data_IF_833979665313
#
_entry.id   IF_833979665313
#
_cell.length_a   1.000
_cell.length_b   1.000
_cell.length_c   1.000
_cell.angle_alpha   90.00
_cell.angle_beta   90.00
_cell.angle_gamma   90.00
#
_symmetry.space_group_name_H-M   'P 1'
#
loop_
_entity.id
_entity.type
_entity.pdbx_description
1 polymer ?
#
# COMPACT_ATOMS: atom_id res chain seq x y z
N UNK A 1 -19.03 75.39 -15.93
CA UNK A 1 -18.41 74.85 -17.69
C UNK A 1 -17.53 73.52 -17.59
N UNK A 2 -18.38 72.47 -17.23
CA UNK A 2 -18.36 71.14 -18.36
C UNK A 2 -17.36 71.11 -19.49
N UNK A 3 -16.51 69.47 -19.18
CA UNK A 3 -16.62 68.96 -20.17
C UNK A 3 -16.04 67.58 -19.77
N UNK A 4 -16.92 66.67 -20.16
CA UNK A 4 -16.89 65.11 -19.96
C UNK A 4 -16.43 64.23 -20.63
N UNK A 5 -14.95 63.62 -20.40
CA UNK A 5 -14.29 62.90 -21.95
C UNK A 5 -14.78 61.33 -21.70
N UNK A 6 -15.00 60.57 -22.82
CA UNK A 6 -15.64 59.52 -22.92
C UNK A 6 -15.21 58.27 -22.58
N UNK A 7 -16.30 57.27 -21.92
CA UNK A 7 -15.81 56.14 -21.29
C UNK A 7 -15.07 55.19 -22.66
N UNK A 8 -14.38 54.60 -22.31
CA UNK A 8 -13.63 53.57 -23.27
C UNK A 8 -14.00 52.63 -22.67
N UNK A 9 -14.71 51.55 -24.06
CA UNK A 9 -15.55 50.23 -23.49
C UNK A 9 -14.60 49.38 -23.71
N UNK A 10 -14.08 48.90 -22.85
CA UNK A 10 -13.65 47.67 -23.24
C UNK A 10 -13.85 46.37 -23.66
N UNK A 11 -13.75 46.16 -24.65
CA UNK A 11 -13.98 44.41 -25.37
C UNK A 11 -13.47 43.53 -24.56
N UNK A 12 -14.11 42.44 -24.52
CA UNK A 12 -14.17 41.40 -23.55
C UNK A 12 -12.80 40.97 -24.50
N UNK A 13 -11.59 40.30 -23.88
CA UNK A 13 -10.59 39.42 -24.26
C UNK A 13 -10.96 38.40 -24.76
N UNK A 14 -10.64 37.61 -26.03
CA UNK A 14 -11.73 36.27 -26.82
C UNK A 14 -11.29 35.23 -25.93
N UNK A 15 -12.16 34.25 -25.73
CA UNK A 15 -11.77 33.52 -24.83
C UNK A 15 -10.33 32.63 -24.70
N UNK A 16 -10.67 32.62 -23.42
CA UNK A 16 -8.89 31.10 -23.11
C UNK A 16 -9.11 29.62 -23.54
N UNK A 17 -9.52 29.46 -24.99
CA UNK A 17 -9.77 28.09 -24.80
C UNK A 17 -9.05 27.50 -23.95
N UNK A 18 -9.50 26.73 -23.06
CA UNK A 18 -9.68 25.80 -21.92
C UNK A 18 -8.87 24.45 -22.66
N UNK A 19 -7.32 24.31 -22.53
CA UNK A 19 -6.84 23.16 -23.26
C UNK A 19 -7.37 22.21 -22.36
N UNK A 20 -7.94 21.32 -23.35
CA UNK A 20 -8.80 20.08 -23.01
C UNK A 20 -8.22 19.28 -22.11
N UNK A 21 -8.68 18.96 -20.69
CA UNK A 21 -8.21 17.97 -19.67
C UNK A 21 -7.86 16.53 -20.13
N UNK A 22 -6.94 16.05 -19.86
CA UNK A 22 -6.79 14.57 -20.06
C UNK A 22 -7.84 13.96 -19.73
N UNK A 23 -8.55 12.66 -20.01
CA UNK A 23 -9.41 11.72 -19.44
C UNK A 23 -8.18 10.76 -19.26
N UNK A 24 -9.19 9.91 -17.79
CA UNK A 24 -8.29 8.90 -17.02
C UNK A 24 -9.37 8.00 -16.80
N UNK A 25 -8.95 6.77 -16.12
CA UNK A 25 -10.34 6.07 -15.65
C UNK A 25 -9.64 5.71 -14.21
N UNK A 26 -10.95 5.08 -13.40
CA UNK A 26 -10.29 5.18 -11.94
C UNK A 26 -10.98 3.80 -11.48
N UNK A 27 -10.64 2.91 -10.84
CA UNK A 27 -11.17 1.90 -9.92
C UNK A 27 -12.20 2.46 -8.77
N UNK A 28 -13.16 2.15 -8.51
CA UNK A 28 -14.56 2.57 -7.53
C UNK A 28 -14.40 1.37 -6.91
N UNK A 29 -15.06 1.26 -5.55
CA UNK A 29 -15.68 0.84 -4.86
C UNK A 29 -16.85 1.14 -4.88
N UNK A 30 -18.04 0.84 -5.41
CA UNK A 30 -19.46 1.67 -5.97
C UNK A 30 -20.27 1.66 -4.15
N UNK A 31 -19.89 -0.02 -3.62
CA UNK A 31 -21.00 -0.61 -2.52
C UNK A 31 -20.23 -1.38 -2.26
N UNK A 32 -19.76 -2.24 -0.82
CA UNK A 32 -18.90 -3.18 -0.81
C UNK A 32 -19.27 -4.63 -1.48
N UNK A 33 -18.50 -5.22 -1.66
CA UNK A 33 -18.43 -6.20 -2.75
C UNK A 33 -18.57 -6.09 -4.55
N UNK A 34 -18.94 -4.38 -4.99
CA UNK A 34 -18.84 -4.17 -6.04
C UNK A 34 -17.74 -3.10 -6.32
N UNK A 35 -17.03 -3.49 -7.54
CA UNK A 35 -16.23 -2.50 -7.82
C UNK A 35 -16.58 -2.02 -9.27
N UNK A 36 -15.94 -0.98 -9.91
CA UNK A 36 -16.27 -0.30 -11.40
C UNK A 36 -15.57 0.42 -11.74
N UNK A 37 -15.29 0.58 -13.17
CA UNK A 37 -14.49 1.65 -13.65
C UNK A 37 -14.98 2.83 -14.41
N UNK A 38 -14.40 3.98 -13.49
CA UNK A 38 -15.21 5.11 -13.99
C UNK A 38 -14.38 6.35 -14.91
N UNK A 39 -15.11 6.76 -15.32
CA UNK A 39 -13.99 7.69 -16.63
C UNK A 39 -14.06 9.15 -15.58
N UNK A 40 -12.38 10.02 -15.62
CA UNK A 40 -12.41 11.07 -14.43
C UNK A 40 -11.65 11.93 -15.39
N UNK A 41 -11.98 12.97 -15.62
CA UNK A 41 -11.64 14.27 -15.91
C UNK A 41 -9.97 15.53 -15.25
N UNK A 42 -9.15 14.70 -16.25
CA UNK A 42 -7.77 15.54 -15.22
C UNK A 42 -7.56 17.15 -15.79
N UNK A 43 -7.34 18.18 -14.73
CA UNK A 43 -7.09 19.65 -15.47
C UNK A 43 -5.37 19.58 -15.58
N UNK A 44 -5.20 19.98 -16.44
CA UNK A 44 -3.47 20.38 -16.43
C UNK A 44 -2.73 20.31 -15.27
N UNK A 45 -1.76 19.82 -14.65
CA UNK A 45 -0.89 19.80 -13.82
C UNK A 45 -0.71 21.46 -13.60
N UNK A 46 -0.98 22.49 -12.49
CA UNK A 46 -0.68 23.58 -11.93
C UNK A 46 1.12 23.51 -11.39
N UNK A 47 1.15 24.56 -11.14
CA UNK A 47 2.66 25.26 -10.34
C UNK A 47 2.80 24.18 -9.17
N UNK A 48 3.76 23.04 -9.91
CA UNK A 48 3.98 22.61 -8.30
C UNK A 48 3.58 20.88 -7.34
N UNK A 49 2.65 20.49 -9.10
CA UNK A 49 2.16 19.72 -9.37
C UNK A 49 2.25 18.60 -10.18
N UNK A 50 2.60 17.76 -10.76
CA UNK A 50 2.61 16.37 -11.88
C UNK A 50 1.83 16.10 -12.35
N UNK A 51 1.89 15.64 -13.52
CA UNK A 51 0.77 14.82 -14.36
C UNK A 51 1.71 13.08 -14.22
N UNK A 52 1.22 12.41 -13.21
CA UNK A 52 1.63 10.78 -13.34
C UNK A 52 0.67 10.19 -14.41
N UNK A 53 1.22 9.43 -15.40
CA UNK A 53 0.96 8.21 -16.29
C UNK A 53 1.01 6.49 -15.46
N UNK A 54 -0.14 6.15 -14.60
CA UNK A 54 0.19 5.12 -14.34
C UNK A 54 0.49 3.63 -15.09
N UNK A 55 2.03 3.31 -14.21
CA UNK A 55 2.46 1.84 -15.41
C UNK A 55 2.01 0.91 -14.61
N UNK A 56 1.90 0.43 -13.31
CA UNK A 56 2.01 -0.65 -12.21
C UNK A 56 1.19 0.18 -11.39
N UNK A 57 0.25 -0.91 -10.91
CA UNK A 57 -0.37 -0.68 -9.39
C UNK A 57 -0.37 -2.01 -8.68
N UNK A 58 -0.57 -1.95 -7.35
CA UNK A 58 -0.75 -3.47 -6.43
C UNK A 58 -2.02 -3.57 -5.70
N UNK A 59 -2.08 -4.73 -4.79
CA UNK A 59 -3.45 -4.75 -4.25
C UNK A 59 -2.81 -5.31 -3.38
N UNK A 60 -3.03 -4.07 -2.10
CA UNK A 60 -2.69 -4.51 -0.68
C UNK A 60 -3.95 -5.45 0.25
N UNK A 61 -3.54 -6.88 -0.48
CA UNK A 61 -5.07 -7.04 -0.09
C UNK A 61 -5.40 -7.27 1.58
N UNK A 62 -4.57 -7.45 2.22
CA UNK A 62 -5.14 -6.84 4.00
C UNK A 62 -6.33 -6.17 3.70
N UNK A 63 -5.08 -4.70 3.48
CA UNK A 63 -6.36 -3.62 4.07
C UNK A 63 -7.52 -3.20 2.80
N UNK A 64 -7.18 -3.76 1.44
CA UNK A 64 -8.04 -3.58 0.51
C UNK A 64 -8.97 -4.45 0.69
N UNK A 65 -8.88 -5.83 0.81
CA UNK A 65 -9.95 -6.65 1.13
C UNK A 65 -11.36 -6.09 2.40
N UNK A 66 -10.65 -5.56 3.67
CA UNK A 66 -11.85 -5.24 4.74
C UNK A 66 -12.11 -3.30 3.78
N UNK A 67 -11.63 -3.00 3.17
CA UNK A 67 -12.60 -1.83 2.14
C UNK A 67 -13.37 -2.57 1.60
N UNK A 68 -13.12 -3.34 0.57
CA UNK A 68 -13.85 -3.90 -0.51
C UNK A 68 -15.00 -4.65 0.42
N UNK A 69 -15.26 -5.09 1.03
CA UNK A 69 -16.05 -5.88 2.13
C UNK A 69 -16.55 -5.64 3.11
N UNK A 70 -16.03 -3.85 3.10
CA UNK A 70 -17.31 -2.83 3.75
C UNK A 70 -16.76 -2.54 5.09
N UNK A 71 -15.66 -3.32 5.67
CA UNK A 71 -15.33 -3.42 7.14
C UNK A 71 -14.42 -2.91 7.84
N UNK A 72 -14.30 -1.40 7.11
CA UNK A 72 -13.98 -0.53 8.00
C UNK A 72 -15.33 -0.40 8.88
N UNK A 73 -14.52 0.24 10.50
CA UNK A 73 -15.24 0.39 11.61
C UNK A 73 -15.29 1.77 11.42
N UNK A 74 -16.92 2.27 11.34
CA UNK A 74 -17.54 3.56 11.90
C UNK A 74 -16.41 4.39 12.32
N UNK A 75 -15.78 4.28 13.85
CA UNK A 75 -14.88 4.70 14.45
C UNK A 75 -13.55 5.08 13.42
N UNK A 76 -13.40 4.54 12.39
CA UNK A 76 -12.01 4.14 12.02
C UNK A 76 -12.02 4.97 10.52
N UNK A 77 -13.43 5.21 10.06
CA UNK A 77 -13.41 5.85 8.54
C UNK A 77 -12.09 7.27 7.84
N UNK A 78 -12.56 7.78 9.20
CA UNK A 78 -11.60 9.32 9.04
C UNK A 78 -9.96 8.81 9.59
N UNK A 79 -9.69 7.76 10.26
CA UNK A 79 -8.46 7.48 10.51
C UNK A 79 -7.56 7.07 9.54
N UNK A 80 -8.16 6.05 9.35
CA UNK A 80 -7.92 4.93 7.98
C UNK A 80 -8.06 5.46 6.73
N UNK A 81 -8.29 6.77 6.34
CA UNK A 81 -8.72 7.31 4.95
C UNK A 81 -6.88 7.08 4.43
N UNK A 82 -6.91 6.51 2.51
CA UNK A 82 -5.54 6.59 1.98
C UNK A 82 -5.26 7.74 1.64
N UNK A 83 -4.27 8.25 1.59
CA UNK A 83 -3.91 9.13 0.58
C UNK A 83 -4.46 9.68 -0.42
N UNK A 84 -4.90 10.68 -1.42
CA UNK A 84 -5.45 11.03 -2.23
C UNK A 84 -7.17 9.91 -2.38
N UNK A 85 -7.56 9.00 -1.39
CA UNK A 85 -8.96 8.77 -1.34
C UNK A 85 -9.90 10.15 -1.85
N UNK A 86 -10.96 9.61 -2.68
CA UNK A 86 -12.01 10.19 -3.27
C UNK A 86 -13.20 9.13 -2.40
N UNK A 87 -14.76 10.30 -2.09
CA UNK A 87 -15.66 9.69 -1.22
C UNK A 87 -15.38 8.74 -0.54
N UNK A 88 -16.38 8.36 0.52
CA UNK A 88 -16.32 7.53 2.03
C UNK A 88 -16.58 6.53 1.98
N UNK A 89 -16.06 5.54 3.37
CA UNK A 89 -16.71 4.04 3.81
C UNK A 89 -17.94 3.85 4.20
N UNK A 90 -18.60 3.20 3.60
CA UNK A 90 -18.24 2.16 3.05
C UNK A 90 -18.11 2.02 1.57
N UNK A 91 -18.90 3.00 0.93
CA UNK A 91 -18.72 3.56 -0.49
C UNK A 91 -19.79 4.14 -0.99
N UNK A 92 -19.63 5.20 -2.54
CA UNK A 92 -18.78 5.00 -2.78
C UNK A 92 -17.50 5.64 -2.32
N UNK A 93 -16.39 4.74 -2.86
CA UNK A 93 -15.05 5.34 -2.64
C UNK A 93 -13.80 4.94 -3.88
N UNK A 94 -13.03 5.49 -3.81
CA UNK A 94 -11.83 5.31 -4.97
C UNK A 94 -10.62 5.01 -3.70
N UNK A 95 -10.22 3.82 -3.56
CA UNK A 95 -8.84 3.34 -2.82
C UNK A 95 -8.36 3.01 -3.06
N UNK A 96 -6.96 2.53 -2.23
CA UNK A 96 -5.62 1.94 -2.73
C UNK A 96 -4.96 3.23 -2.53
N UNK A 97 -3.13 2.40 -2.69
CA UNK A 97 -1.88 2.86 -2.38
C UNK A 97 -0.73 2.79 -2.76
N UNK A 98 -1.03 2.12 -3.64
CA UNK A 98 0.51 1.29 -3.92
C UNK A 98 0.07 1.69 -5.89
N UNK A 99 1.02 2.90 -6.34
CA UNK A 99 0.86 3.13 -7.82
C UNK A 99 2.67 3.33 -7.89
N UNK A 100 2.80 2.69 -9.04
CA UNK A 100 4.31 3.00 -9.80
C UNK A 100 3.73 3.76 -11.06
N UNK A 101 3.95 5.16 -11.50
CA UNK A 101 3.76 5.59 -12.84
C UNK A 101 5.35 6.53 -13.44
N UNK A 102 4.89 7.20 -14.49
CA UNK A 102 5.90 8.33 -15.26
C UNK A 102 5.20 9.37 -14.91
N UNK A 103 6.21 10.44 -14.71
CA UNK A 103 5.71 11.91 -14.92
C UNK A 103 5.70 12.54 -16.45
N UNK A 104 4.63 12.15 -16.46
CA UNK A 104 4.59 13.07 -18.31
C UNK A 104 4.31 14.60 -17.99
N UNK A 105 4.15 15.75 -17.25
CA UNK A 105 4.33 16.94 -17.04
C UNK A 105 4.05 17.28 -15.59
N UNK A 106 5.23 18.58 -15.67
CA UNK A 106 5.25 19.09 -14.50
C UNK A 106 6.84 19.92 -14.55
N UNK A 107 7.12 19.91 -13.07
CA UNK A 107 8.82 20.48 -12.99
C UNK A 107 9.76 19.53 -13.82
N UNK A 108 10.71 19.82 -14.52
CA UNK A 108 11.74 19.50 -15.07
C UNK A 108 12.37 18.39 -14.70
N UNK A 109 12.84 18.37 -13.56
CA UNK A 109 13.72 17.38 -13.16
C UNK A 109 12.71 16.60 -12.79
N UNK A 110 11.38 15.76 -12.58
CA UNK A 110 10.52 15.18 -12.47
C UNK A 110 10.19 14.48 -13.87
N UNK A 111 9.95 15.18 -14.92
CA UNK A 111 9.62 14.72 -16.45
C UNK A 111 10.39 13.68 -17.02
N UNK A 112 9.82 12.17 -17.14
CA UNK A 112 10.03 11.56 -17.68
C UNK A 112 10.41 9.91 -16.56
N UNK A 113 10.83 10.86 -15.63
CA UNK A 113 11.54 9.56 -14.45
C UNK A 113 9.71 8.70 -13.95
N UNK A 114 10.44 7.30 -13.27
CA UNK A 114 9.76 6.43 -12.57
C UNK A 114 9.85 7.28 -11.27
N UNK A 115 8.24 7.30 -10.63
CA UNK A 115 7.54 7.82 -9.15
C UNK A 115 6.87 6.61 -8.60
N UNK A 116 6.91 6.48 -7.04
CA UNK A 116 5.88 6.06 -6.47
C UNK A 116 4.99 7.09 -5.82
N UNK A 117 4.18 6.82 -5.83
CA UNK A 117 2.84 7.63 -5.03
C UNK A 117 1.88 6.64 -4.25
N UNK A 118 1.25 7.06 -3.05
CA UNK A 118 0.35 6.61 -2.55
C UNK A 118 -0.98 7.08 -2.85
N UNK A 119 -1.15 6.57 -4.13
CA UNK A 119 -2.58 6.78 -5.03
C UNK A 119 -3.27 5.76 -4.92
N UNK A 120 -4.83 5.82 -5.03
CA UNK A 120 -5.59 4.87 -5.48
C UNK A 120 -5.43 4.46 -7.12
N UNK A 121 -5.87 3.38 -7.38
CA UNK A 121 -6.11 2.56 -8.62
C UNK A 121 -6.73 3.37 -9.90
N UNK A 122 -5.94 4.40 -10.78
CA UNK A 122 -6.36 4.91 -11.59
C UNK A 122 -5.34 5.13 -12.86
N UNK A 123 -5.71 5.42 -14.19
CA UNK A 123 -4.36 4.93 -15.17
C UNK A 123 -3.95 6.50 -15.13
N UNK A 124 -4.08 7.88 -14.85
CA UNK A 124 -3.20 8.71 -14.56
C UNK A 124 -3.78 9.83 -14.12
N UNK A 125 -3.10 10.43 -13.23
CA UNK A 125 -3.51 11.33 -12.11
C UNK A 125 -2.59 12.45 -11.84
N UNK A 126 -2.99 13.68 -11.32
CA UNK A 126 -2.26 15.51 -11.00
C UNK A 126 -2.16 15.52 -9.52
N UNK A 127 -1.35 15.67 -8.91
CA UNK A 127 -1.01 15.43 -7.47
C UNK A 127 0.11 16.57 -7.30
N UNK A 128 0.58 17.00 -6.45
CA UNK A 128 1.98 17.93 -5.33
C UNK A 128 3.09 17.26 -5.67
N UNK A 129 3.71 17.70 -6.39
CA UNK A 129 5.28 16.96 -6.61
C UNK A 129 5.47 17.00 -5.38
N UNK A 130 5.67 17.21 -4.33
CA UNK A 130 6.32 16.38 -3.31
C UNK A 130 5.55 15.33 -2.87
N UNK A 131 4.42 14.67 -3.10
CA UNK A 131 3.77 13.70 -3.07
C UNK A 131 4.09 12.49 -3.61
N UNK A 132 5.03 12.77 -4.65
CA UNK A 132 5.72 11.60 -5.59
C UNK A 132 7.28 11.27 -4.89
N UNK A 133 7.34 9.95 -4.91
CA UNK A 133 9.09 9.28 -4.82
C UNK A 133 9.60 9.09 -6.00
N UNK A 134 11.15 9.23 -6.68
CA UNK A 134 11.47 9.04 -7.57
C UNK A 134 11.89 7.37 -6.98
N UNK A 135 11.88 6.65 -8.01
CA UNK A 135 12.11 5.12 -7.85
C UNK A 135 13.48 5.35 -8.51
N UNK A 136 14.26 4.76 -7.60
CA UNK A 136 15.80 4.28 -8.32
C UNK A 136 15.48 3.62 -9.23
N UNK A 137 16.77 3.62 -10.33
CA UNK A 137 16.72 2.88 -11.61
C UNK A 137 16.99 1.43 -12.17
N UNK A 138 17.26 0.81 -10.82
CA UNK A 138 17.85 -0.07 -10.32
C UNK A 138 16.63 -1.41 -9.88
N UNK A 139 15.80 -0.60 -9.95
CA UNK A 139 14.58 -0.63 -9.15
C UNK A 139 13.32 -0.94 -10.06
N UNK A 140 13.04 -2.26 -10.78
CA UNK A 140 11.63 -2.33 -11.92
C UNK A 140 10.77 -1.58 -11.38
N UNK A 141 9.64 -1.33 -12.34
CA UNK A 141 8.36 -0.70 -11.78
C UNK A 141 7.21 -1.59 -10.63
N UNK A 142 7.12 -2.52 -11.28
CA UNK A 142 6.56 -4.12 -10.95
C UNK A 142 7.36 -4.30 -9.84
N UNK A 143 8.36 -4.49 -9.15
CA UNK A 143 9.02 -4.32 -7.45
C UNK A 143 8.68 -2.81 -6.86
N UNK A 144 8.50 -2.09 -7.68
CA UNK A 144 8.37 -0.81 -6.83
C UNK A 144 7.14 -0.32 -5.83
N UNK A 145 5.99 -1.28 -6.54
CA UNK A 145 4.47 -1.45 -6.02
C UNK A 145 4.83 -1.74 -4.45
N UNK A 146 5.36 -2.35 -4.57
CA UNK A 146 6.19 -3.28 -3.23
C UNK A 146 6.04 -1.67 -1.82
N UNK A 147 6.46 -0.88 -2.46
CA UNK A 147 7.51 0.52 -1.34
C UNK A 147 6.30 0.53 -0.54
N UNK A 148 5.12 0.28 -0.39
CA UNK A 148 4.12 0.80 0.87
C UNK A 148 4.14 -0.39 1.54
N UNK A 149 4.25 -1.29 1.06
CA UNK A 149 4.42 -2.63 2.19
C UNK A 149 5.38 -2.78 2.98
N UNK A 150 6.87 -2.56 2.44
CA UNK A 150 8.05 -2.60 2.88
C UNK A 150 8.51 -1.19 3.53
N UNK A 151 7.78 -0.14 3.55
CA UNK A 151 7.70 1.26 4.09
C UNK A 151 6.97 0.72 5.67
N UNK A 152 6.07 -0.03 5.71
CA UNK A 152 5.36 -0.50 6.41
C UNK A 152 6.20 -1.52 7.31
N UNK A 153 6.38 -2.31 6.77
CA UNK A 153 7.70 -2.90 7.54
C UNK A 153 8.78 -2.62 8.04
N UNK A 154 9.75 -1.34 7.42
CA UNK A 154 10.43 -0.68 8.25
C UNK A 154 10.10 0.25 9.05
N UNK A 155 8.51 0.58 9.23
CA UNK A 155 8.08 1.49 10.29
C UNK A 155 8.18 0.64 11.72
N UNK A 156 7.49 -0.56 11.75
CA UNK A 156 7.39 -1.63 12.16
C UNK A 156 8.67 -2.27 13.30
N UNK A 157 10.08 -2.40 12.35
CA UNK A 157 11.32 -2.34 13.02
C UNK A 157 11.82 -1.01 13.11
N UNK A 158 11.43 -0.01 13.18
CA UNK A 158 11.78 0.85 13.76
C UNK A 158 11.01 0.89 14.92
N UNK A 159 9.98 0.51 15.09
CA UNK A 159 8.64 0.33 16.60
C UNK A 159 9.41 -0.38 17.40
N UNK A 160 9.51 -1.59 17.20
CA UNK A 160 10.53 -2.41 18.20
C UNK A 160 11.92 -2.16 18.56
N UNK A 161 12.98 -2.15 16.92
CA UNK A 161 13.89 -1.94 17.27
C UNK A 161 14.84 -3.16 17.94
N UNK A 162 15.02 -4.13 17.09
CA UNK A 162 15.68 -5.78 16.81
C UNK A 162 16.90 -5.34 16.89
N UNK A 163 17.32 -6.10 18.08
CA UNK A 163 18.62 -6.62 18.56
C UNK A 163 19.76 -7.55 17.68
N UNK A 164 21.03 -7.24 17.65
CA UNK A 164 21.96 -8.35 17.58
C UNK A 164 21.37 -9.23 18.62
N UNK A 165 21.25 -10.93 17.57
CA UNK A 165 21.37 -11.74 18.89
C UNK A 165 19.86 -12.08 18.78
N UNK A 166 19.27 -11.74 18.28
CA UNK A 166 17.54 -11.67 18.53
C UNK A 166 16.98 -12.54 18.06
N UNK A 167 16.67 -13.82 18.56
CA UNK A 167 15.16 -15.27 18.22
C UNK A 167 13.82 -14.53 17.84
N UNK A 168 13.43 -13.97 16.80
CA UNK A 168 12.42 -14.08 16.08
C UNK A 168 11.71 -14.44 14.85
N UNK A 169 10.09 -14.93 15.67
CA UNK A 169 9.57 -15.26 14.41
C UNK A 169 8.41 -14.13 14.15
N UNK A 170 7.92 -14.63 12.78
CA UNK A 170 6.97 -13.07 11.95
C UNK A 170 5.89 -14.49 11.66
N UNK A 171 4.97 -14.03 12.40
CA UNK A 171 3.72 -15.23 12.22
C UNK A 171 2.73 -14.50 11.26
N UNK A 172 2.18 -15.30 9.99
CA UNK A 172 1.76 -14.97 9.35
C UNK A 172 2.43 -14.90 7.36
N UNK A 173 2.62 -15.50 6.80
CA UNK A 173 3.58 -15.33 5.90
C UNK A 173 2.67 -14.97 4.21
N UNK A 174 1.91 -14.00 4.70
CA UNK A 174 1.64 -12.95 3.61
C UNK A 174 2.55 -11.82 3.15
N UNK A 175 2.36 -11.10 2.47
CA UNK A 175 3.14 -10.08 1.63
C UNK A 175 3.89 -8.86 2.73
N UNK A 176 3.34 -8.59 3.48
CA UNK A 176 3.76 -7.91 4.46
C UNK A 176 4.74 -8.90 5.37
N UNK A 177 4.34 -9.72 5.95
CA UNK A 177 4.85 -10.27 6.78
C UNK A 177 6.42 -11.02 5.97
N UNK A 178 6.16 -11.46 4.92
CA UNK A 178 7.47 -11.63 3.86
C UNK A 178 8.45 -10.77 3.62
N UNK A 179 7.83 -9.30 3.72
CA UNK A 179 8.77 -8.02 3.83
C UNK A 179 8.90 -8.00 4.96
N UNK A 180 8.54 -8.39 5.99
CA UNK A 180 9.12 -7.90 7.30
C UNK A 180 10.32 -9.67 7.45
N UNK A 181 10.00 -10.35 7.34
CA UNK A 181 10.75 -10.75 7.42
C UNK A 181 12.43 -11.18 6.83
N UNK A 182 12.27 -10.71 5.33
CA UNK A 182 13.58 -10.31 4.60
C UNK A 182 14.09 -9.41 5.31
N UNK A 183 13.67 -8.16 6.08
CA UNK A 183 14.44 -7.41 6.30
C UNK A 183 15.25 -7.68 7.55
N UNK A 184 14.27 -8.64 8.47
CA UNK A 184 14.85 -8.89 9.31
C UNK A 184 16.32 -9.97 9.83
N UNK A 185 16.22 -11.09 8.82
CA UNK A 185 16.99 -11.38 8.19
C UNK A 185 18.47 -10.95 7.89
N UNK A 186 18.58 -9.26 6.97
CA UNK A 186 19.86 -8.85 7.06
C UNK A 186 20.04 -8.23 7.97
N UNK A 187 19.56 -8.15 9.41
CA UNK A 187 20.64 -7.75 10.79
C UNK A 187 21.14 -8.95 11.15
N UNK A 188 22.34 -8.20 11.09
CA UNK A 188 23.50 -9.09 11.90
C UNK A 188 22.86 -10.09 13.27
N UNK A 189 23.67 -11.72 13.10
CA UNK A 189 23.14 -11.90 14.06
C UNK A 189 21.67 -12.11 14.53
N UNK A 190 20.71 -11.31 14.14
CA UNK A 190 19.37 -11.97 14.46
C UNK A 190 18.55 -13.33 13.36
N UNK A 191 18.07 -14.40 14.35
CA UNK A 191 17.43 -15.14 13.38
C UNK A 191 15.92 -15.39 13.39
N UNK A 192 15.67 -15.33 11.96
CA UNK A 192 14.12 -15.65 11.21
C UNK A 192 13.65 -16.72 11.16
N UNK A 193 12.17 -16.76 12.37
CA UNK A 193 11.75 -18.26 11.32
C UNK A 193 10.26 -17.65 10.82
N UNK A 194 9.78 -17.52 9.48
CA UNK A 194 8.78 -17.35 9.13
C UNK A 194 7.51 -18.57 9.55
N UNK A 195 6.23 -18.22 9.88
CA UNK A 195 5.20 -19.33 10.33
C UNK A 195 4.19 -18.79 9.87
N UNK A 196 3.54 -20.31 9.32
CA UNK A 196 2.35 -19.54 8.04
C UNK A 196 1.36 -21.58 8.50
N UNK A 197 0.21 -21.49 8.83
CA UNK A 197 -0.56 -22.52 8.45
C UNK A 197 -0.33 -23.44 6.83
N UNK A 198 -0.03 -22.13 5.82
CA UNK A 198 -0.09 -22.25 4.43
C UNK A 198 1.37 -23.31 3.96
N UNK A 199 1.44 -24.14 4.41
CA UNK A 199 2.82 -24.99 3.68
C UNK A 199 3.85 -24.37 2.24
N UNK A 200 2.72 -24.40 1.30
CA UNK A 200 3.43 -24.06 0.21
C UNK A 200 4.01 -22.77 0.46
N UNK A 201 4.11 -21.82 1.42
CA UNK A 201 4.90 -20.76 1.64
C UNK A 201 6.40 -20.91 2.19
N UNK A 202 6.63 -21.99 2.34
CA UNK A 202 7.85 -22.50 2.24
C UNK A 202 8.78 -21.87 1.09
N UNK A 203 8.74 -22.03 -0.21
CA UNK A 203 8.89 -21.42 -1.23
C UNK A 203 9.37 -20.25 -1.40
N UNK A 204 8.62 -19.55 -1.09
CA UNK A 204 8.92 -17.95 -1.33
C UNK A 204 9.80 -17.58 0.45
N UNK A 205 9.56 -18.65 1.64
CA UNK A 205 10.52 -18.17 2.73
C UNK A 205 11.90 -18.64 2.12
N UNK A 206 11.94 -19.69 1.30
CA UNK A 206 13.22 -19.72 0.67
C UNK A 206 13.87 -18.94 -0.04
N UNK A 207 13.35 -18.17 -1.19
CA UNK A 207 13.41 -17.23 -1.93
C UNK A 207 14.07 -15.75 -1.42
N UNK A 208 13.43 -15.47 -0.32
CA UNK A 208 13.27 -14.53 0.75
C UNK A 208 14.69 -14.83 1.82
N UNK A 209 15.38 -15.68 1.75
CA UNK A 209 16.83 -16.76 2.40
C UNK A 209 15.68 -16.47 3.72
N UNK A 210 15.01 -16.99 3.98
CA UNK A 210 14.45 -16.95 5.58
C UNK A 210 13.56 -18.46 6.04
N UNK A 211 14.06 -18.70 7.29
CA UNK A 211 13.36 -20.22 7.51
C UNK A 211 12.50 -20.57 7.61
N UNK A 212 11.28 -21.67 7.32
CA UNK A 212 9.69 -21.47 7.44
C UNK A 212 9.60 -23.00 8.59
N UNK A 213 8.02 -22.28 8.93
CA UNK A 213 7.66 -23.43 10.06
C UNK A 213 6.27 -23.24 9.95
N UNK A 214 5.73 -24.60 10.28
CA UNK A 214 4.17 -24.60 10.88
C UNK A 214 3.89 -24.28 11.85
N UNK A 215 3.06 -23.74 12.83
CA UNK A 215 2.97 -23.15 13.60
C UNK A 215 3.37 -23.97 14.56
N UNK A 216 3.12 -25.56 14.60
CA UNK A 216 2.65 -26.66 16.08
C UNK A 216 4.50 -27.08 16.14
N UNK A 217 5.31 -26.59 14.65
CA UNK A 217 6.62 -26.62 14.94
C UNK A 217 7.93 -25.26 14.98
N UNK A 218 7.08 -24.09 14.98
CA UNK A 218 7.61 -23.16 15.40
C UNK A 218 8.55 -22.84 16.78
N UNK A 219 9.78 -22.49 17.15
CA UNK A 219 10.42 -23.01 18.13
C UNK A 219 10.12 -21.47 19.33
N UNK A 220 10.06 -22.22 20.81
CA UNK A 220 9.59 -21.16 21.43
C UNK A 220 11.12 -20.97 22.15
N UNK A 221 10.96 -19.78 22.98
CA UNK A 221 12.08 -18.86 23.90
C UNK A 221 11.93 -17.62 23.30
N UNK A 222 11.19 -17.07 22.27
CA UNK A 222 11.94 -15.56 21.38
C UNK A 222 11.68 -14.50 22.18
N UNK A 223 12.41 -14.20 21.43
CA UNK A 223 12.64 -12.59 22.21
C UNK A 223 11.90 -11.27 21.50
N UNK A 224 11.38 -11.85 20.51
CA UNK A 224 10.26 -10.97 19.42
C UNK A 224 9.30 -11.74 18.46
N UNK A 225 8.05 -11.55 18.03
CA UNK A 225 7.15 -11.80 17.41
C UNK A 225 6.38 -10.62 16.50
N UNK A 226 6.54 -10.51 15.34
CA UNK A 226 5.91 -9.47 14.54
C UNK A 226 4.41 -10.50 13.63
N UNK A 227 3.75 -9.70 14.25
CA UNK A 227 2.36 -11.10 13.97
C UNK A 227 1.38 -10.09 12.45
N UNK A 228 1.32 -10.80 11.79
CA UNK A 228 0.70 -10.50 10.42
C UNK A 228 -0.55 -11.26 10.12
N UNK A 229 -0.78 -12.53 10.36
CA UNK A 229 -2.04 -13.10 10.05
C UNK A 229 -3.17 -12.28 10.27
N UNK A 230 -3.61 -11.45 10.55
CA UNK A 230 -4.61 -11.30 11.18
C UNK A 230 -5.94 -12.19 11.46
N UNK A 231 -5.45 -13.52 12.72
CA UNK A 231 -6.36 -14.06 13.63
C UNK A 231 -6.14 -14.17 14.43
N UNK A 232 -7.19 -14.85 15.56
CA UNK A 232 -7.18 -14.86 16.45
C UNK A 232 -6.15 -15.87 16.97
N UNK A 233 -6.22 -17.22 16.33
CA UNK A 233 -5.42 -18.04 16.38
C UNK A 233 -3.46 -17.64 16.35
N UNK A 234 -3.33 -17.09 15.39
CA UNK A 234 -2.27 -16.29 14.99
C UNK A 234 -1.23 -15.52 16.13
N UNK A 235 -2.34 -14.44 16.58
CA UNK A 235 -1.98 -13.89 17.91
C UNK A 235 -1.48 -14.72 19.05
N UNK A 236 -2.49 -15.28 19.20
CA UNK A 236 -2.37 -16.41 20.32
C UNK A 236 -1.36 -17.07 20.27
N UNK A 237 -0.62 -18.10 19.63
CA UNK A 237 0.69 -18.55 18.89
C UNK A 237 1.77 -17.43 18.98
N UNK A 238 1.72 -16.17 18.75
CA UNK A 238 2.68 -15.71 19.07
C UNK A 238 2.92 -15.32 20.68
N UNK A 239 2.37 -15.10 21.12
CA UNK A 239 2.00 -14.88 22.57
C UNK A 239 3.02 -15.93 23.63
N UNK A 240 2.71 -17.24 22.68
CA UNK A 240 2.81 -18.60 23.26
C UNK A 240 4.56 -19.20 22.93
N UNK A 241 4.86 -18.18 21.87
CA UNK A 241 6.17 -18.56 21.19
C UNK A 241 7.42 -17.49 22.02
N UNK A 242 7.28 -16.55 23.16
CA UNK A 242 7.77 -15.97 23.73
C UNK A 242 8.56 -16.21 24.92
N UNK A 243 9.87 -15.43 24.65
CA UNK A 243 10.32 -16.07 26.03
C UNK A 243 10.04 -14.86 26.97
N UNK A 244 9.85 -15.06 28.57
CA UNK A 244 9.54 -14.13 29.35
C UNK A 244 10.30 -12.65 28.69
N UNK A 245 9.45 -11.57 29.34
CA UNK A 245 9.42 -10.17 29.33
C UNK A 245 9.76 -10.11 27.56
N UNK A 246 9.28 -11.12 26.47
CA UNK A 246 8.90 -10.99 25.11
C UNK A 246 8.29 -10.17 24.58
N UNK A 247 8.20 -9.76 23.48
CA UNK A 247 7.12 -8.90 23.24
C UNK A 247 6.15 -8.86 21.46
N UNK A 248 5.05 -8.62 21.39
CA UNK A 248 4.41 -8.69 19.98
C UNK A 248 4.35 -7.82 19.31
N UNK A 249 4.81 -7.53 18.34
CA UNK A 249 4.54 -6.27 17.42
C UNK A 249 3.16 -6.89 16.60
N UNK A 250 2.16 -6.45 16.67
CA UNK A 250 0.96 -6.56 16.05
C UNK A 250 0.34 -5.77 15.07
N UNK A 251 0.79 -6.37 13.63
CA UNK A 251 0.85 -5.56 12.60
C UNK A 251 -0.46 -5.30 11.28
N UNK A 252 -1.27 -6.54 12.29
CA UNK A 252 -2.54 -6.80 11.32
C UNK A 252 -3.32 -5.60 11.81
N UNK A 253 -4.08 -5.41 10.79
CA UNK A 253 -5.91 -4.79 10.95
C UNK A 253 -7.11 -5.31 10.97
N UNK A 254 -7.34 -5.37 12.04
CA UNK A 254 -8.84 -6.94 12.01
C UNK A 254 -10.12 -6.03 11.07
N UNK A 255 -10.12 -4.57 10.96
CA UNK A 255 -11.83 -4.24 11.03
C UNK A 255 -12.52 -4.18 12.00
N UNK A 256 -13.40 -4.79 11.38
CA UNK A 256 -14.95 -4.85 12.47
C UNK A 256 -14.58 -6.31 12.91
N UNK A 257 -13.80 -7.14 12.95
CA UNK A 257 -13.79 -8.41 13.90
C UNK A 257 -13.05 -8.20 15.15
N UNK A 258 -13.64 -9.10 15.90
CA UNK A 258 -12.78 -9.27 17.26
C UNK A 258 -12.27 -10.52 17.48
N UNK A 259 -11.04 -10.03 18.28
CA UNK A 259 -10.04 -11.00 18.65
C UNK A 259 -10.01 -11.62 20.21
N UNK A 260 -9.73 -12.89 20.42
CA UNK A 260 -10.43 -13.85 21.32
C UNK A 260 -9.04 -13.68 22.04
N UNK A 261 -8.11 -13.90 22.89
CA UNK A 261 -7.20 -14.37 23.43
C UNK A 261 -6.96 -14.59 24.73
N UNK A 262 -6.44 -16.21 25.33
CA UNK A 262 -6.12 -16.80 26.20
C UNK A 262 -4.88 -15.83 27.01
N UNK A 263 -5.50 -14.96 28.17
CA UNK A 263 -3.99 -14.39 28.82
C UNK A 263 -3.62 -14.96 30.24
N UNK A 264 -4.58 -16.33 30.59
CA UNK A 264 -4.47 -16.55 31.62
C UNK A 264 -3.27 -17.65 31.98
N UNK A 265 -2.28 -17.78 30.93
CA UNK A 265 -1.18 -18.31 30.85
C UNK A 265 0.44 -17.93 31.29
N UNK A 266 1.04 -18.33 30.47
CA UNK A 266 2.87 -16.82 30.50
C UNK A 266 2.66 -15.65 30.14
N UNK A 267 0.97 -15.31 29.36
CA UNK A 267 1.35 -14.20 29.06
C UNK A 267 1.58 -13.30 30.89
N UNK A 268 0.78 -12.93 31.40
CA UNK A 268 0.88 -12.48 32.82
C UNK A 268 2.12 -12.60 33.75
N UNK A 269 2.39 -14.30 34.03
CA UNK A 269 3.62 -14.98 34.70
C UNK A 269 4.94 -14.19 33.87
N UNK A 270 4.79 -14.52 32.42
CA UNK A 270 5.93 -14.19 31.67
C UNK A 270 6.39 -12.76 30.99
N UNK A 271 5.70 -11.80 31.75
CA UNK A 271 5.27 -10.45 31.82
C UNK A 271 5.27 -10.26 30.23
N UNK A 272 4.36 -10.84 29.02
CA UNK A 272 4.61 -10.27 28.12
C UNK A 272 3.47 -9.38 27.44
N UNK A 273 3.91 -8.54 26.46
CA UNK A 273 3.25 -7.29 25.80
C UNK A 273 2.80 -7.50 24.48
N UNK A 274 1.93 -6.85 24.24
CA UNK A 274 1.34 -7.00 22.66
C UNK A 274 1.63 -5.14 22.44
N UNK A 275 1.99 -4.96 21.21
CA UNK A 275 1.91 -4.05 20.83
C UNK A 275 1.63 -3.74 19.50
N UNK A 276 0.74 -2.46 18.89
CA UNK A 276 0.55 -2.25 17.75
C UNK A 276 1.85 -1.25 16.89
N UNK A 277 1.89 -1.65 15.52
CA UNK A 277 2.59 -1.33 14.57
C UNK A 277 1.84 -0.15 13.81
N UNK A 278 1.62 0.89 13.48
CA UNK A 278 0.71 1.20 12.35
C UNK A 278 1.39 2.47 11.15
N UNK A 279 0.97 2.56 10.14
CA UNK A 279 2.24 2.98 9.00
C UNK A 279 2.12 4.59 8.90
N UNK A 280 0.52 5.11 8.96
CA UNK A 280 0.20 6.07 9.46
C UNK A 280 0.91 6.97 10.18
N UNK A 281 1.24 6.40 11.01
CA UNK A 281 2.55 7.68 11.60
C UNK A 281 3.89 6.84 11.90
N UNK A 282 4.99 8.19 11.89
CA UNK A 282 6.48 7.39 11.88
C UNK A 282 6.62 7.03 13.52
N UNK A 283 7.26 6.07 13.17
CA UNK A 283 7.63 5.06 15.42
C UNK A 283 8.01 6.37 15.70
N UNK A 284 7.44 5.98 17.08
CA UNK A 284 8.37 6.97 17.79
C UNK A 284 9.48 7.65 18.48
N UNK A 285 9.89 6.05 17.91
CA UNK A 285 11.79 6.21 18.21
C UNK A 285 12.67 6.72 16.82
N UNK A 286 11.38 7.22 16.29
CA UNK A 286 12.63 7.91 14.74
C UNK A 286 11.44 9.20 14.32
N UNK A 287 10.75 9.86 15.59
CA UNK A 287 10.08 11.20 15.73
C UNK A 287 11.18 12.57 15.82
N UNK A 288 10.89 13.11 15.28
CA UNK A 288 11.47 14.47 14.72
C UNK A 288 13.33 14.55 13.99
N UNK A 289 13.21 12.98 13.67
CA UNK A 289 14.50 12.90 12.75
C UNK A 289 14.20 12.21 11.63
N UNK A 290 13.53 11.99 11.33
CA UNK A 290 12.52 10.79 10.13
C UNK A 290 11.23 11.38 9.61
N UNK A 291 10.93 11.80 8.41
CA UNK A 291 9.37 11.75 7.98
C UNK A 291 9.29 10.67 7.37
N UNK A 292 7.85 10.84 7.08
CA UNK A 292 7.22 9.71 6.22
C UNK A 292 7.80 9.29 4.81
N UNK A 293 8.46 10.41 3.94
CA UNK A 293 8.88 10.57 2.86
C UNK A 293 10.47 9.82 2.63
N UNK A 294 10.88 10.12 4.04
CA UNK A 294 12.61 9.90 4.07
C UNK A 294 12.03 7.90 4.61
N UNK A 295 10.90 7.58 4.62
CA UNK A 295 10.81 6.30 5.19
C UNK A 295 10.56 5.70 3.37
N UNK A 296 9.46 6.29 3.05
CA UNK A 296 9.05 5.56 1.42
C UNK A 296 10.35 5.60 0.38
N UNK A 297 11.40 6.64 0.84
CA UNK A 297 13.03 6.72 0.07
C UNK A 297 13.59 5.67 0.59
N UNK A 298 13.88 5.11 1.70
CA UNK A 298 14.19 4.02 2.31
C UNK A 298 14.04 2.74 1.74
N UNK A 299 12.29 2.41 1.91
CA UNK A 299 12.21 1.53 1.00
C UNK A 299 12.29 1.23 -0.11
N UNK A 300 12.36 2.39 -1.12
CA UNK A 300 12.69 2.31 -2.36
C UNK A 300 13.72 1.21 -2.26
N UNK A 301 14.88 2.44 -1.46
CA UNK A 301 15.87 1.49 -1.60
C UNK A 301 16.60 0.15 -1.18
N UNK A 302 15.75 -0.43 -0.28
CA UNK A 302 15.57 -1.76 0.27
C UNK A 302 15.31 -2.44 -1.09
N UNK A 303 14.26 -1.63 -1.85
CA UNK A 303 13.84 -2.41 -2.79
C UNK A 303 14.73 -2.82 -4.20
N UNK A 304 16.02 -2.65 -4.21
CA UNK A 304 17.30 -2.96 -5.14
C UNK A 304 17.50 -4.55 -4.34
N UNK A 305 16.96 -5.04 -3.42
CA UNK A 305 17.12 -6.84 -3.75
C UNK A 305 16.27 -6.96 -4.51
N UNK A 306 16.45 -7.57 -5.28
CA UNK A 306 15.68 -8.84 -6.44
C UNK A 306 15.28 -9.80 -5.31
N UNK A 307 15.49 -10.42 -4.23
CA UNK A 307 14.56 -11.47 -3.39
C UNK A 307 12.93 -10.79 -3.28
N UNK A 308 12.70 -9.19 -3.29
CA UNK A 308 11.38 -9.47 -3.82
C UNK A 308 10.56 -9.72 -4.60
N UNK A 309 11.13 -9.95 -5.50
CA UNK A 309 10.59 -10.56 -6.78
C UNK A 309 9.52 -11.76 -6.50
N UNK A 310 9.89 -12.70 -5.54
CA UNK A 310 9.38 -13.68 -4.91
C UNK A 310 8.00 -13.43 -4.60
N UNK A 311 7.57 -12.48 -4.19
CA UNK A 311 6.35 -11.53 -3.80
C UNK A 311 5.04 -11.26 -4.93
N UNK A 312 5.60 -10.97 -6.12
CA UNK A 312 5.00 -10.96 -7.32
C UNK A 312 4.20 -12.40 -7.65
N UNK A 313 3.63 -12.43 -7.47
CA UNK A 313 2.80 -13.53 -7.88
C UNK A 313 1.11 -14.04 -8.63
N UNK A 314 1.15 -12.61 -8.69
CA UNK A 314 -0.52 -12.62 -9.74
C UNK A 314 -0.10 -11.32 -10.09
N UNK A 315 -1.03 -10.98 -11.73
CA UNK A 315 -0.81 -9.98 -12.38
C UNK A 315 -2.20 -9.78 -13.42
N UNK A 316 -3.36 -9.22 -13.46
CA UNK A 316 -4.09 -8.54 -14.72
C UNK A 316 -3.49 -7.32 -14.40
N UNK A 317 -4.87 -6.80 -16.44
CA UNK A 317 -4.96 -5.78 -16.55
C UNK A 317 -5.81 -5.31 -15.07
N UNK A 318 -5.80 -3.71 -15.46
CA UNK A 318 -6.43 -2.61 -15.06
C UNK A 318 -8.16 -2.70 -15.02
N UNK A 319 -8.17 -2.87 -16.18
CA UNK A 319 -10.00 -2.99 -16.71
C UNK A 319 -10.29 -4.28 -16.15
N UNK A 320 -10.14 -5.26 -15.08
CA UNK A 320 -10.39 -6.21 -15.19
C UNK A 320 -10.43 -6.18 -13.40
N UNK A 321 -9.78 -5.27 -12.67
CA UNK A 321 -10.28 -5.00 -11.57
C UNK A 321 -11.55 -5.64 -10.68
N UNK A 322 -12.42 -5.21 -11.63
CA UNK A 322 -14.00 -5.39 -10.97
C UNK A 322 -14.63 -6.83 -10.97
N UNK A 323 -13.43 -8.00 -11.50
CA UNK A 323 -13.88 -9.07 -11.39
C UNK A 323 -12.30 -9.44 -10.79
N UNK A 324 -11.68 -9.48 -10.61
CA UNK A 324 -10.41 -9.63 -10.16
C UNK A 324 -10.36 -9.54 -8.61
N UNK A 325 -10.87 -8.47 -8.58
CA UNK A 325 -10.77 -7.91 -6.76
C UNK A 325 -11.37 -9.08 -6.19
N UNK A 326 -12.98 -9.21 -6.38
CA UNK A 326 -13.61 -10.40 -5.70
C UNK A 326 -13.08 -11.72 -5.56
N UNK A 327 -12.42 -11.96 -6.37
CA UNK A 327 -11.38 -13.63 -6.13
C UNK A 327 -10.76 -13.65 -5.48
N UNK A 328 -9.65 -12.77 -5.67
CA UNK A 328 -8.68 -12.38 -4.32
C UNK A 328 -9.25 -11.99 -2.80
N UNK A 329 -10.16 -11.49 -2.95
CA UNK A 329 -10.75 -11.62 -1.48
C UNK A 329 -11.57 -13.14 -1.10
N UNK A 330 -11.83 -13.59 -2.06
CA UNK A 330 -12.30 -14.86 -1.66
C UNK A 330 -11.43 -15.74 -1.32
N UNK A 331 -10.30 -15.72 -2.11
CA UNK A 331 -8.94 -16.44 -1.65
C UNK A 331 -9.31 -17.21 -3.47
N UNK A 332 -9.87 -17.66 -4.22
CA UNK A 332 -10.29 -17.95 -5.44
C UNK A 332 -9.09 -17.83 -6.27
N UNK A 333 -8.35 -16.78 -6.32
CA UNK A 333 -7.11 -16.09 -7.04
C UNK A 333 -6.20 -16.07 -6.33
N UNK A 334 -5.49 -17.29 -5.35
CA UNK A 334 -4.59 -16.96 -4.57
C UNK A 334 -3.08 -16.47 -5.42
N UNK A 335 -2.66 -15.11 -4.26
CA UNK A 335 -1.43 -14.56 -4.75
C UNK A 335 -1.20 -13.89 -3.47
N UNK A 336 0.37 -13.56 -3.23
CA UNK A 336 0.82 -12.71 -2.49
C UNK A 336 0.44 -11.24 -2.54
N UNK A 337 1.68 -11.03 -3.35
CA UNK A 337 1.00 -9.16 -3.78
C UNK A 337 0.66 -9.57 -5.54
N UNK A 338 -0.89 -9.06 -5.45
CA UNK A 338 -1.31 -8.96 -7.41
C UNK A 338 -0.72 -7.75 -7.81
N UNK A 339 -0.20 -7.92 -8.70
CA UNK A 339 0.18 -6.60 -9.66
C UNK A 339 -1.23 -6.04 -10.63
N UNK A 340 -1.37 -5.06 -11.04
CA UNK A 340 -2.03 -4.61 -11.87
C UNK A 340 -1.46 -3.89 -13.02
N UNK A 341 -1.39 -3.84 -14.13
CA UNK A 341 -1.04 -3.57 -15.25
C UNK A 341 -2.33 -2.52 -15.84
N UNK A 342 -1.21 -1.80 -16.57
CA UNK A 342 -2.11 -0.31 -17.33
C UNK A 342 -1.21 -0.13 -19.24
N UNK A 343 -0.93 -1.05 -19.66
CA UNK A 343 -0.89 -1.01 -20.81
C UNK A 343 -1.68 -1.06 -21.82
N UNK A 344 -1.69 -0.50 -22.89
CA UNK A 344 -2.86 -0.77 -24.22
C UNK A 344 -3.91 0.10 -23.52
N UNK A 345 -3.97 1.02 -22.34
CA UNK A 345 -5.14 1.25 -21.93
C UNK A 345 -5.03 3.06 -22.75
N UNK A 346 -4.34 3.70 -22.58
CA UNK A 346 -3.80 5.07 -23.03
C UNK A 346 -4.53 4.84 -24.67
N UNK A 347 -4.51 4.06 -25.72
CA UNK A 347 -5.08 4.13 -26.68
C UNK A 347 -6.14 4.02 -27.01
N UNK A 348 -7.24 3.26 -26.04
CA UNK A 348 -8.28 2.89 -26.10
C UNK A 348 -9.68 4.27 -25.47
N UNK A 349 -8.88 5.42 -24.66
CA UNK A 349 -9.50 6.47 -24.06
C UNK A 349 -9.57 7.08 -25.48
N UNK A 350 -9.44 7.70 -25.76
CA UNK A 350 -9.25 8.34 -27.08
C UNK A 350 -10.32 7.91 -28.35
N UNK A 351 -10.45 6.48 -28.35
CA UNK A 351 -11.86 5.68 -29.11
C UNK A 351 -12.57 5.60 -28.59
N UNK A 352 -13.09 5.99 -27.24
CA UNK A 352 -13.91 5.47 -26.40
C UNK A 352 -15.21 6.67 -26.41
N UNK A 353 -14.68 8.12 -27.33
CA UNK A 353 -15.53 8.92 -27.22
C UNK A 353 -16.66 9.04 -28.27
N UNK A 354 -16.91 8.72 -28.92
CA UNK A 354 -18.46 8.25 -29.54
C UNK A 354 -19.78 7.84 -28.67
N UNK A 355 -20.20 8.60 -27.70
CA UNK A 355 -21.39 8.14 -27.28
C UNK A 355 -22.57 9.04 -28.35
N UNK A 356 -23.11 8.72 -29.31
CA UNK A 356 -24.51 9.73 -29.72
C UNK A 356 -24.74 10.12 -28.53
N UNK A 357 -25.39 11.13 -28.30
CA UNK A 357 -26.47 12.20 -27.73
C UNK A 357 -27.82 11.79 -28.38
N UNK A 358 -28.45 10.56 -27.98
CA UNK A 358 -30.11 10.44 -28.16
C UNK A 358 -30.88 11.26 -27.81
N UNK A 359 -31.78 12.02 -28.61
CA UNK A 359 -32.42 13.13 -28.14
C UNK A 359 -33.48 12.73 -27.29
#
# INVERSE_FOLDING_TARGET
MNERGPRGSGSPRPDEVATPGRQALAFWLREPGAGEIRPVRLAPPGPGEVLVRTVRSAISRGTESLVFTGRVPDSQREAMRAPFQEGDFPGPVKYGYLNVGVVDAGPPSLVGRTVFCLHPHQTAYVVPAAAVTVVPPEVPAARAVLTGLVETAVNALWDVGPLLGDRVAVVGAGTLGCCVARLLVRIPGVTVTLVDIDASRAGVAAALGVDFTLPDQAPGGLDLVLHASATSAGLQRSLELLAPEGTVIELSWYGADTTTLSLGGAFHSGRLSVRASQVGAVAASRQGRRTTTDRIRLALELLRDPCFDALLTGESPFVELPAVLPRLVSGDLPALCHTVTYDGIGDRIDDAVEVPCSA
#
